data_IF_444696523825
#
_entry.id   IF_444696523825
#
_cell.length_a   1.000
_cell.length_b   1.000
_cell.length_c   1.000
_cell.angle_alpha   90.00
_cell.angle_beta   90.00
_cell.angle_gamma   90.00
#
_symmetry.space_group_name_H-M   'P 1'
#
loop_
_entity.id
_entity.type
_entity.pdbx_description
1 polymer ?
#
# COMPACT_ATOMS: atom_id res chain seq x y z
N UNK A 1 -45.79 80.14 6.47
CA UNK A 1 -44.93 78.84 6.56
C UNK A 1 -43.75 79.18 7.80
N UNK A 2 -43.69 78.73 9.57
CA UNK A 2 -43.16 78.80 10.33
C UNK A 2 -41.78 77.68 10.10
N UNK A 3 -40.78 78.47 10.02
CA UNK A 3 -39.15 77.89 10.30
C UNK A 3 -39.31 77.49 11.80
N UNK A 4 -39.55 76.36 11.86
CA UNK A 4 -39.55 75.71 13.48
C UNK A 4 -37.65 75.69 13.67
N UNK A 5 -37.58 76.35 14.25
CA UNK A 5 -36.01 76.37 15.22
C UNK A 5 -35.82 75.03 15.80
N UNK A 6 -35.20 74.13 15.48
CA UNK A 6 -34.98 72.67 16.51
C UNK A 6 -33.91 73.03 17.38
N UNK A 7 -34.56 73.02 18.86
CA UNK A 7 -33.70 73.33 19.67
C UNK A 7 -32.52 72.49 19.58
N UNK A 8 -31.13 73.31 20.20
CA UNK A 8 -29.96 72.89 20.44
C UNK A 8 -29.28 71.62 21.56
N UNK A 9 -30.46 71.43 22.28
CA UNK A 9 -30.46 70.29 23.08
C UNK A 9 -30.52 68.64 23.00
N UNK A 10 -31.20 68.76 21.12
CA UNK A 10 -31.34 67.20 20.79
C UNK A 10 -29.89 66.50 20.27
N UNK A 11 -28.98 67.61 19.28
CA UNK A 11 -27.58 67.00 19.44
C UNK A 11 -26.84 66.44 19.94
N UNK A 12 -26.72 66.84 21.54
CA UNK A 12 -25.85 66.05 22.07
C UNK A 12 -26.47 64.78 22.82
N UNK A 13 -27.89 64.97 22.62
CA UNK A 13 -28.42 63.22 22.93
C UNK A 13 -28.12 62.45 21.74
N UNK A 14 -28.10 63.14 20.58
CA UNK A 14 -28.10 62.02 19.37
C UNK A 14 -26.92 61.47 19.32
N UNK A 15 -25.70 62.31 19.65
CA UNK A 15 -24.37 62.32 19.17
C UNK A 15 -24.20 60.46 20.60
N UNK A 16 -25.15 61.09 21.97
CA UNK A 16 -24.87 60.25 22.75
C UNK A 16 -25.02 58.65 22.56
N UNK A 17 -26.32 58.64 22.02
CA UNK A 17 -26.87 57.32 21.36
C UNK A 17 -26.55 56.54 19.84
N UNK A 18 -26.13 57.31 19.11
CA UNK A 18 -25.26 56.97 18.34
C UNK A 18 -23.47 56.60 18.80
N UNK A 19 -23.46 57.38 19.74
CA UNK A 19 -21.90 56.38 20.19
C UNK A 19 -22.64 55.26 20.82
N UNK A 20 -23.00 55.20 21.95
CA UNK A 20 -24.26 53.98 22.86
C UNK A 20 -23.86 52.75 21.87
N UNK A 21 -25.14 53.18 20.57
CA UNK A 21 -25.17 52.13 19.19
C UNK A 21 -24.06 51.82 19.10
N UNK A 22 -23.06 52.15 18.30
CA UNK A 22 -21.65 51.95 18.05
C UNK A 22 -20.74 50.91 19.04
N UNK A 23 -20.59 51.74 19.92
CA UNK A 23 -20.07 50.79 21.22
C UNK A 23 -20.71 49.37 21.61
N UNK A 24 -22.36 48.94 21.39
CA UNK A 24 -22.67 47.95 21.21
C UNK A 24 -22.62 47.06 20.28
N UNK A 25 -22.61 47.93 19.02
CA UNK A 25 -22.62 47.12 17.75
C UNK A 25 -21.20 46.54 17.40
N UNK A 26 -20.46 47.58 18.03
CA UNK A 26 -18.60 47.04 18.03
C UNK A 26 -18.63 45.73 19.14
N UNK A 27 -19.21 45.80 20.36
CA UNK A 27 -18.96 44.60 21.54
C UNK A 27 -19.75 43.57 20.97
N UNK A 28 -20.55 43.76 20.03
CA UNK A 28 -21.48 42.46 19.61
C UNK A 28 -20.57 41.34 18.70
N UNK A 29 -19.75 42.20 17.51
CA UNK A 29 -19.31 42.28 16.54
C UNK A 29 -17.51 41.35 17.14
N UNK A 30 -17.33 42.01 18.62
CA UNK A 30 -16.31 41.31 18.73
C UNK A 30 -16.56 39.93 19.64
N UNK A 31 -17.23 40.21 19.98
CA UNK A 31 -18.02 38.40 20.72
C UNK A 31 -18.19 37.36 19.40
N UNK A 32 -18.77 37.56 18.64
CA UNK A 32 -19.07 37.07 17.61
C UNK A 32 -17.73 36.15 16.80
N UNK A 33 -16.88 37.48 16.25
CA UNK A 33 -15.89 36.98 15.50
C UNK A 33 -14.81 35.91 16.98
N UNK A 34 -14.92 36.35 18.48
CA UNK A 34 -14.13 35.66 19.00
C UNK A 34 -14.82 34.16 19.59
N UNK A 35 -15.91 34.30 19.68
CA UNK A 35 -17.12 32.82 18.88
C UNK A 35 -16.27 31.74 17.90
N UNK A 36 -16.28 32.73 16.98
CA UNK A 36 -15.87 32.12 15.37
C UNK A 36 -14.47 31.30 15.82
N UNK A 37 -13.77 32.10 15.99
CA UNK A 37 -12.26 32.05 16.30
C UNK A 37 -12.13 31.09 17.60
N UNK A 38 -12.89 30.61 18.29
CA UNK A 38 -13.01 29.37 19.51
C UNK A 38 -13.45 28.26 18.59
N UNK A 39 -14.23 28.68 17.85
CA UNK A 39 -14.81 27.01 17.16
C UNK A 39 -13.97 26.88 16.22
N UNK A 40 -13.39 27.47 15.78
CA UNK A 40 -11.95 26.92 14.41
C UNK A 40 -11.07 26.59 14.93
N UNK A 41 -10.34 26.66 16.14
CA UNK A 41 -9.45 26.33 17.78
C UNK A 41 -9.91 24.84 17.67
N UNK A 42 -11.27 24.91 18.27
CA UNK A 42 -12.00 23.50 18.63
C UNK A 42 -11.60 22.17 17.35
N UNK A 43 -12.50 22.73 15.82
CA UNK A 43 -12.17 22.28 15.10
C UNK A 43 -10.85 21.72 14.66
N UNK A 44 -9.53 22.53 14.71
CA UNK A 44 -8.35 22.39 14.59
C UNK A 44 -7.83 20.97 15.33
N UNK A 45 -7.84 21.49 17.12
CA UNK A 45 -7.89 20.26 17.52
C UNK A 45 -8.14 19.04 17.40
N UNK A 46 -9.24 18.70 17.02
CA UNK A 46 -10.09 17.70 16.75
C UNK A 46 -8.86 16.94 15.69
N UNK A 47 -8.83 17.70 14.70
CA UNK A 47 -8.20 17.23 13.28
C UNK A 47 -6.83 16.32 13.61
N UNK A 48 -6.23 17.49 14.89
CA UNK A 48 -4.79 17.24 14.93
C UNK A 48 -5.18 15.73 15.92
N UNK A 49 -5.80 15.81 16.75
CA UNK A 49 -6.16 14.70 17.26
C UNK A 49 -6.52 13.21 16.79
N UNK A 50 -7.02 13.19 15.21
CA UNK A 50 -7.58 12.27 14.54
C UNK A 50 -5.97 11.79 13.83
N UNK A 51 -5.28 13.30 13.37
CA UNK A 51 -4.21 12.94 12.70
C UNK A 51 -3.32 12.27 13.65
N UNK A 52 -3.32 12.66 14.89
CA UNK A 52 -2.10 11.86 15.86
C UNK A 52 -2.61 10.17 15.86
N UNK A 53 -4.21 10.00 16.06
CA UNK A 53 -3.96 8.66 16.27
C UNK A 53 -4.36 8.20 14.93
N UNK A 54 -4.50 8.30 13.90
CA UNK A 54 -4.28 7.94 12.33
C UNK A 54 -2.69 7.47 12.48
N UNK A 55 -2.13 8.38 12.45
CA UNK A 55 -0.30 8.44 13.13
C UNK A 55 -0.05 6.96 13.81
N UNK A 56 -0.55 6.70 14.87
CA UNK A 56 -0.24 5.83 15.76
C UNK A 56 -0.60 4.50 15.37
N UNK A 57 -1.76 4.43 15.04
CA UNK A 57 -2.52 3.21 14.46
C UNK A 57 -1.47 2.93 12.82
N UNK A 58 -1.10 3.77 12.13
CA UNK A 58 0.07 3.04 11.28
C UNK A 58 1.11 3.00 11.88
N UNK A 59 1.66 3.66 12.87
CA UNK A 59 3.51 3.21 13.28
C UNK A 59 2.82 1.76 13.80
N UNK A 60 1.73 1.22 14.78
CA UNK A 60 1.50 0.03 15.32
C UNK A 60 1.23 -1.27 14.10
N UNK A 61 0.56 -0.84 12.70
CA UNK A 61 0.63 -1.73 11.87
C UNK A 61 2.24 -2.37 11.11
N UNK A 62 2.72 -1.22 10.89
CA UNK A 62 3.99 -0.87 10.45
C UNK A 62 4.75 -1.46 11.38
N UNK A 63 4.53 -1.62 12.02
CA UNK A 63 5.65 -2.36 13.50
C UNK A 63 5.56 -3.76 13.92
N UNK A 64 4.21 -4.48 13.27
CA UNK A 64 3.73 -5.44 13.19
C UNK A 64 3.66 -6.39 11.92
N UNK A 65 3.43 -5.44 10.84
CA UNK A 65 4.27 -5.92 9.45
C UNK A 65 5.95 -5.85 9.00
N UNK A 66 6.25 -4.92 10.10
CA UNK A 66 8.18 -5.53 9.96
C UNK A 66 8.20 -6.54 11.24
N UNK A 67 7.70 -6.71 11.94
CA UNK A 67 8.28 -7.69 12.96
C UNK A 67 7.33 -9.40 12.03
N UNK A 68 6.74 -9.27 11.07
CA UNK A 68 6.43 -10.50 10.78
C UNK A 68 7.40 -10.66 9.12
N UNK A 69 7.99 -9.50 8.63
CA UNK A 69 9.05 -9.45 7.77
C UNK A 69 9.85 -10.58 8.20
N UNK A 70 10.66 -10.18 9.48
CA UNK A 70 12.03 -10.31 9.95
C UNK A 70 11.62 -11.83 10.59
N UNK A 71 10.71 -11.94 10.74
CA UNK A 71 10.52 -13.43 11.44
C UNK A 71 10.67 -14.45 10.37
N UNK A 72 10.25 -14.18 9.13
CA UNK A 72 10.09 -15.01 7.93
C UNK A 72 11.20 -14.23 7.44
N UNK A 73 12.14 -13.68 7.44
CA UNK A 73 13.77 -13.78 7.30
C UNK A 73 14.63 -13.86 8.09
N UNK A 74 14.17 -14.89 8.97
CA UNK A 74 15.34 -15.16 10.45
C UNK A 74 16.77 -15.51 9.32
N UNK A 75 17.45 -14.64 9.93
CA UNK A 75 19.25 -15.21 9.31
C UNK A 75 19.59 -16.22 9.23
N UNK A 76 19.95 -17.50 8.38
CA UNK A 76 20.35 -18.65 8.59
C UNK A 76 21.34 -18.98 9.85
N UNK A 77 20.77 -19.57 10.93
CA UNK A 77 21.90 -19.80 12.07
C UNK A 77 22.68 -21.29 11.84
N UNK A 78 23.79 -20.76 12.48
CA UNK A 78 24.92 -21.54 12.27
C UNK A 78 24.55 -22.83 12.13
N UNK A 79 23.68 -23.27 13.53
CA UNK A 79 23.02 -24.71 12.78
C UNK A 79 22.39 -25.01 11.77
N UNK A 80 21.74 -24.02 11.22
CA UNK A 80 21.39 -24.64 9.65
C UNK A 80 22.34 -24.51 9.10
N UNK A 81 23.60 -24.06 8.64
CA UNK A 81 24.84 -24.20 8.25
C UNK A 81 25.31 -25.57 8.11
N UNK A 82 25.24 -25.74 9.39
CA UNK A 82 26.01 -27.13 9.51
C UNK A 82 24.80 -28.17 8.99
N UNK A 83 23.78 -28.07 9.42
CA UNK A 83 23.11 -29.07 8.82
C UNK A 83 22.99 -29.55 7.16
N UNK A 84 22.63 -27.93 6.57
CA UNK A 84 22.88 -27.80 5.32
C UNK A 84 24.21 -28.38 4.62
N UNK A 85 25.45 -28.63 5.27
CA UNK A 85 26.66 -28.97 5.05
C UNK A 85 26.90 -30.74 5.41
N UNK A 86 26.52 -30.92 6.02
CA UNK A 86 25.73 -32.68 6.48
C UNK A 86 25.28 -33.10 5.26
N UNK A 87 24.23 -32.18 4.66
CA UNK A 87 23.46 -32.68 4.02
C UNK A 87 23.70 -32.84 2.55
N UNK A 88 24.81 -31.87 2.63
CA UNK A 88 25.67 -31.73 0.60
C UNK A 88 26.94 -32.89 0.88
N UNK A 89 27.12 -32.89 1.92
CA UNK A 89 28.46 -34.17 2.03
C UNK A 89 27.63 -35.37 1.61
N UNK A 90 26.48 -35.57 2.58
CA UNK A 90 25.72 -36.96 2.32
C UNK A 90 25.20 -36.61 1.18
N UNK A 91 24.39 -35.71 -0.05
CA UNK A 91 24.62 -36.12 -1.49
C UNK A 91 25.73 -36.41 -2.30
N UNK A 92 26.99 -35.35 -1.90
CA UNK A 92 28.10 -35.77 -2.51
C UNK A 92 28.82 -37.21 -3.02
N UNK A 93 28.66 -38.15 -1.41
CA UNK A 93 29.16 -39.23 -1.36
C UNK A 93 27.82 -40.27 -2.04
N UNK A 94 26.85 -40.31 -2.00
CA UNK A 94 25.73 -40.79 -3.09
C UNK A 94 25.87 -40.61 -4.54
N UNK A 95 25.99 -39.45 -5.19
CA UNK A 95 26.69 -39.12 -6.10
C UNK A 95 28.20 -39.58 -6.63
N UNK A 96 29.00 -39.92 -5.85
CA UNK A 96 30.09 -40.09 -6.13
C UNK A 96 30.21 -42.09 -6.17
N UNK A 97 29.25 -42.53 -5.23
CA UNK A 97 28.51 -43.94 -5.67
C UNK A 97 27.73 -44.54 -6.56
N UNK A 98 27.48 -43.63 -7.27
CA UNK A 98 26.26 -43.75 -8.31
C UNK A 98 27.35 -43.68 -9.46
N UNK A 99 28.49 -42.98 -9.84
CA UNK A 99 29.18 -42.26 -10.70
C UNK A 99 30.24 -43.91 -10.90
N UNK A 100 30.71 -44.27 -9.58
CA UNK A 100 31.88 -45.32 -9.34
C UNK A 100 31.05 -47.14 -10.14
N UNK A 101 29.21 -47.06 -9.57
CA UNK A 101 28.48 -47.62 -10.15
C UNK A 101 28.50 -47.78 -12.15
N UNK A 102 28.78 -46.97 -12.15
CA UNK A 102 28.40 -46.55 -13.99
C UNK A 102 29.92 -46.90 -14.64
N UNK A 103 29.33 -47.89 -15.54
CA UNK A 103 30.37 -47.90 -16.29
C UNK A 103 31.03 -46.98 -16.85
N UNK A 104 32.42 -47.03 -16.91
CA UNK A 104 33.17 -45.86 -17.20
C UNK A 104 32.78 -45.67 -18.91
N UNK A 105 32.08 -44.97 -19.48
CA UNK A 105 31.60 -44.30 -20.65
C UNK A 105 32.38 -44.66 -21.57
N UNK A 106 32.62 -45.59 -22.25
CA UNK A 106 33.60 -46.56 -23.63
C UNK A 106 33.72 -45.60 -23.84
N UNK A 107 35.02 -44.96 -24.42
CA UNK A 107 35.51 -44.33 -25.06
C UNK A 107 34.69 -44.20 -26.51
N UNK A 108 34.54 -43.11 -27.27
CA UNK A 108 34.02 -44.11 -28.84
C UNK A 108 35.16 -44.52 -29.47
N UNK A 109 34.27 -45.50 -30.18
CA UNK A 109 35.22 -46.67 -30.53
C UNK A 109 35.59 -46.20 -31.93
N UNK A 110 36.39 -45.73 -32.46
CA UNK A 110 36.74 -45.44 -33.67
C UNK A 110 36.54 -46.56 -34.44
N UNK A 111 35.36 -46.79 -34.62
CA UNK A 111 35.23 -47.73 -36.63
C UNK A 111 35.31 -47.22 -37.66
N UNK A 112 36.01 -46.86 -38.07
CA UNK A 112 36.21 -46.54 -39.48
C UNK A 112 35.36 -47.72 -40.47
N UNK A 113 34.27 -47.06 -41.22
CA UNK A 113 33.58 -47.48 -42.25
C UNK A 113 32.46 -48.92 -42.39
N UNK A 114 31.04 -48.28 -42.22
CA UNK A 114 30.36 -48.86 -43.47
C UNK A 114 29.28 -48.72 -43.77
N UNK A 115 29.03 -48.51 -45.00
CA UNK A 115 28.65 -47.54 -46.21
C UNK A 115 27.29 -48.48 -45.64
N UNK A 116 26.46 -46.54 -45.99
CA UNK A 116 25.04 -47.27 -46.95
C UNK A 116 23.59 -47.16 -46.24
N UNK A 117 22.77 -46.49 -46.72
CA UNK A 117 21.19 -45.94 -45.84
C UNK A 117 21.09 -45.09 -46.04
N UNK A 118 21.08 -44.43 -47.38
CA UNK A 118 19.87 -43.22 -48.08
C UNK A 118 18.39 -43.81 -47.63
N UNK A 119 17.86 -42.59 -46.62
CA UNK A 119 16.59 -42.90 -46.32
C UNK A 119 15.42 -41.63 -46.60
N UNK A 120 15.09 -41.41 -47.39
CA UNK A 120 14.93 -40.19 -47.61
C UNK A 120 13.31 -39.94 -47.00
N UNK A 121 12.99 -38.41 -46.93
CA UNK A 121 12.17 -38.06 -46.45
C UNK A 121 10.61 -38.42 -45.34
N UNK A 122 10.14 -37.97 -44.27
CA UNK A 122 8.60 -37.30 -44.08
C UNK A 122 9.07 -36.37 -42.73
N UNK A 123 8.57 -35.42 -42.89
CA UNK A 123 8.44 -34.64 -42.00
C UNK A 123 6.95 -34.55 -41.53
N UNK A 124 6.33 -35.03 -40.71
CA UNK A 124 4.66 -35.32 -40.17
C UNK A 124 3.97 -34.31 -39.66
N UNK A 125 3.33 -33.52 -39.95
CA UNK A 125 2.85 -32.18 -40.00
C UNK A 125 2.15 -32.24 -38.55
N UNK A 126 1.74 -30.90 -38.42
CA UNK A 126 1.08 -30.38 -37.68
C UNK A 126 -0.08 -30.77 -37.13
N UNK A 127 -0.80 -31.33 -35.80
CA UNK A 127 -2.17 -30.80 -35.26
C UNK A 127 -2.24 -30.33 -34.20
N UNK A 128 -2.56 -28.75 -34.66
CA UNK A 128 -4.17 -28.08 -34.85
C UNK A 128 -5.04 -29.04 -33.79
N UNK A 129 -5.69 -28.30 -33.14
CA UNK A 129 -6.71 -28.42 -31.63
C UNK A 129 -6.14 -27.63 -30.17
N UNK A 130 -6.66 -26.46 -30.07
CA UNK A 130 -8.08 -25.81 -30.70
C UNK A 130 -9.19 -26.24 -29.34
N UNK A 131 -9.00 -25.90 -28.14
CA UNK A 131 -10.41 -25.92 -27.76
C UNK A 131 -10.14 -25.14 -26.04
N UNK A 132 -10.29 -23.63 -26.04
CA UNK A 132 -11.92 -22.98 -25.67
C UNK A 132 -12.02 -23.36 -24.14
N UNK A 133 -12.54 -22.72 -23.38
CA UNK A 133 -13.21 -21.39 -23.24
C UNK A 133 -13.07 -20.89 -21.92
N UNK A 134 -12.74 -20.05 -21.39
CA UNK A 134 -13.44 -19.81 -19.80
C UNK A 134 -14.56 -19.81 -19.39
N UNK A 135 -15.02 -20.60 -18.94
CA UNK A 135 -16.80 -20.59 -18.63
C UNK A 135 -16.80 -19.36 -17.27
N UNK A 136 -17.59 -18.30 -17.84
CA UNK A 136 -18.85 -17.91 -16.99
C UNK A 136 -18.48 -16.75 -16.02
N UNK A 137 -19.26 -15.59 -15.94
CA UNK A 137 -19.42 -14.75 -15.14
C UNK A 137 -20.64 -14.93 -14.73
N UNK A 138 -21.83 -14.93 -13.61
CA UNK A 138 -22.58 -14.10 -13.14
C UNK A 138 -23.40 -14.49 -12.04
N UNK A 139 -23.49 -13.09 -11.16
CA UNK A 139 -24.53 -13.51 -10.20
C UNK A 139 -23.91 -11.93 -9.07
N UNK A 140 -24.79 -10.65 -9.34
CA UNK A 140 -25.91 -10.41 -9.83
C UNK A 140 -26.98 -10.03 -8.86
N UNK A 141 -27.43 -8.99 -8.40
CA UNK A 141 -28.89 -9.14 -7.61
C UNK A 141 -28.07 -8.46 -5.74
N UNK A 142 -28.10 -6.84 -5.64
CA UNK A 142 -29.32 -6.43 -5.30
C UNK A 142 -30.71 -6.39 -5.50
N UNK A 143 -30.93 -5.40 -4.16
CA UNK A 143 -32.45 -5.84 -3.56
C UNK A 143 -32.91 -6.55 -2.33
N UNK A 144 -33.48 -5.57 -1.44
CA UNK A 144 -33.79 -6.19 -0.19
C UNK A 144 -33.52 -5.37 0.98
#
# INVERSE_FOLDING_TARGET
>A
MAKRRTTPKELPDAVREAVDRTVQATRGSAVQTRERAQGAVDDLVDTVDDLVKGAEGRIVRGRRAAARAIDDVRPATNEDMRELKAELRRIGRRLEAIEERLPAKRPPTTRQGAKSGSGSAKPRAARSGSSAKPRSAKRGSSAG
#
